data_IF_845845949007
#
_entry.id   IF_845845949007
#
_cell.length_a   1.000
_cell.length_b   1.000
_cell.length_c   1.000
_cell.angle_alpha   90.00
_cell.angle_beta   90.00
_cell.angle_gamma   90.00
#
_symmetry.space_group_name_H-M   'P 1'
#
loop_
_entity.id
_entity.type
_entity.pdbx_description
1 polymer ?
#
# COMPACT_ATOMS: atom_id res chain seq x y z
N UNK A 1 13.98 -0.11 0.17
CA UNK A 1 13.70 -0.18 -1.78
C UNK A 1 14.14 1.26 -2.03
N UNK A 2 14.66 2.58 -1.60
CA UNK A 2 15.64 3.59 -2.75
C UNK A 2 16.60 2.61 -2.48
N UNK A 3 17.82 2.40 -1.79
CA UNK A 3 18.94 2.42 -2.13
C UNK A 3 19.16 0.86 -2.65
N UNK A 4 18.71 -0.11 -3.00
CA UNK A 4 18.83 -1.14 -3.74
C UNK A 4 18.01 -0.80 -5.18
N UNK A 5 17.31 0.35 -5.19
CA UNK A 5 16.70 0.70 -6.67
C UNK A 5 18.27 0.91 -7.39
N UNK A 6 18.96 2.01 -6.97
CA UNK A 6 20.22 2.59 -7.22
C UNK A 6 21.04 1.56 -7.81
N UNK A 7 20.92 0.60 -6.53
CA UNK A 7 22.27 -0.69 -7.11
C UNK A 7 21.63 -0.72 -8.23
N UNK A 8 20.38 -1.56 -8.74
CA UNK A 8 19.86 -2.08 -9.72
C UNK A 8 19.98 -1.04 -11.15
N UNK A 9 20.01 0.14 -10.91
CA UNK A 9 20.01 1.13 -11.93
C UNK A 9 21.62 1.05 -12.92
N UNK A 10 22.69 0.67 -12.09
CA UNK A 10 23.95 0.47 -13.03
C UNK A 10 23.53 -0.75 -13.96
N UNK A 11 22.53 -2.13 -13.51
CA UNK A 11 22.81 -3.05 -14.50
C UNK A 11 20.92 -2.98 -15.46
N UNK A 12 20.33 -1.98 -14.94
CA UNK A 12 18.74 -1.72 -15.77
C UNK A 12 19.00 -0.27 -15.69
N UNK A 13 19.89 0.80 -17.08
CA UNK A 13 20.15 2.03 -17.13
C UNK A 13 18.99 2.79 -17.49
N UNK A 14 18.18 1.76 -18.30
CA UNK A 14 16.61 2.55 -18.78
C UNK A 14 15.23 2.12 -17.34
N UNK A 15 15.62 1.87 -16.10
CA UNK A 15 15.23 1.61 -15.02
C UNK A 15 14.73 2.98 -14.86
N UNK A 16 13.46 3.44 -14.61
CA UNK A 16 12.68 4.77 -13.88
C UNK A 16 12.38 4.02 -12.63
N UNK A 17 13.22 3.96 -11.69
CA UNK A 17 12.32 3.94 -9.75
C UNK A 17 11.67 4.94 -9.61
N UNK A 18 10.01 4.61 -9.12
CA UNK A 18 9.78 5.36 -8.28
C UNK A 18 9.09 5.18 -6.86
N UNK A 19 8.65 5.68 -5.97
CA UNK A 19 7.91 5.01 -4.53
C UNK A 19 6.61 4.87 -5.02
N UNK A 20 6.28 3.60 -4.23
CA UNK A 20 4.84 2.94 -4.04
C UNK A 20 3.95 4.17 -4.47
N UNK A 21 2.80 4.40 -4.88
CA UNK A 21 2.05 5.65 -5.09
C UNK A 21 0.86 5.01 -3.69
N UNK A 22 0.58 4.03 -3.77
CA UNK A 22 -0.44 3.77 -2.73
C UNK A 22 0.22 3.36 -0.77
N UNK A 23 1.93 3.57 -1.17
CA UNK A 23 2.25 3.90 0.15
C UNK A 23 2.20 5.05 0.40
N UNK A 24 2.71 6.05 -0.26
CA UNK A 24 2.77 7.45 -0.42
C UNK A 24 1.38 7.99 -0.07
N UNK A 25 -0.17 7.87 -0.76
CA UNK A 25 -1.44 7.66 -0.39
C UNK A 25 -1.88 7.64 1.27
N UNK A 26 -0.91 5.82 1.55
CA UNK A 26 -1.12 5.63 3.15
C UNK A 26 -0.49 6.90 4.13
N UNK A 27 0.89 7.05 3.53
CA UNK A 27 1.51 8.01 4.93
C UNK A 27 0.86 9.47 4.68
N UNK A 28 -0.03 9.74 3.90
CA UNK A 28 -0.11 11.29 3.55
C UNK A 28 -1.75 11.22 4.68
N UNK A 29 -2.54 9.74 5.13
CA UNK A 29 -3.56 9.53 6.03
C UNK A 29 -2.63 9.56 7.52
N UNK A 30 -1.30 9.50 7.58
CA UNK A 30 -0.64 9.26 8.99
C UNK A 30 -0.58 10.41 9.61
N UNK A 31 -1.07 11.54 9.21
CA UNK A 31 -1.38 12.42 9.60
C UNK A 31 -2.59 13.16 10.64
N UNK A 32 -3.69 12.41 10.06
CA UNK A 32 -4.41 11.96 10.86
C UNK A 32 -4.86 10.50 11.71
N UNK A 33 -3.72 9.75 11.53
CA UNK A 33 -4.28 8.67 12.47
C UNK A 33 -4.11 8.79 14.31
N UNK A 34 -3.43 9.59 14.33
CA UNK A 34 -3.63 9.78 16.24
C UNK A 34 -5.18 10.36 16.27
N UNK A 35 -5.47 11.38 15.71
CA UNK A 35 -7.12 11.14 15.75
C UNK A 35 -7.69 9.90 16.13
N UNK A 36 -7.52 8.94 16.11
CA UNK A 36 -8.43 7.23 15.85
C UNK A 36 -7.68 6.44 16.52
N UNK A 37 -6.22 6.44 16.94
CA UNK A 37 -4.83 5.55 17.77
C UNK A 37 -5.84 5.24 18.58
N UNK A 38 -7.01 5.74 19.61
CA UNK A 38 -7.89 5.22 20.63
C UNK A 38 -8.30 4.34 20.46
N UNK A 39 -9.06 3.75 19.45
CA UNK A 39 -9.83 3.00 19.25
C UNK A 39 -9.46 2.02 18.83
N UNK A 40 -8.71 1.15 20.20
CA UNK A 40 -8.17 -0.15 20.14
C UNK A 40 -9.03 -0.63 20.58
N UNK A 41 -8.76 -2.40 19.73
CA UNK A 41 -9.89 -3.54 19.47
C UNK A 41 -10.23 -4.56 21.20
N UNK A 42 -11.61 -3.74 21.69
CA UNK A 42 -12.03 -4.34 22.71
C UNK A 42 -12.40 -6.17 22.05
N UNK A 43 -12.81 -6.17 20.88
CA UNK A 43 -13.27 -7.06 20.32
C UNK A 43 -12.49 -8.52 20.04
N UNK A 44 -11.10 -8.23 20.25
CA UNK A 44 -9.75 -8.78 20.26
C UNK A 44 -10.13 -10.22 20.72
N UNK A 45 -10.19 -11.18 19.83
CA UNK A 45 -10.01 -12.85 20.48
C UNK A 45 -10.74 -13.37 21.99
N UNK A 46 -11.55 -12.94 22.09
CA UNK A 46 -12.16 -13.03 23.08
C UNK A 46 -13.40 -13.77 22.91
N UNK A 47 -13.75 -14.69 22.53
CA UNK A 47 -14.65 -15.77 22.20
C UNK A 47 -16.44 -15.07 22.67
N UNK A 48 -16.43 -14.88 24.30
CA UNK A 48 -17.65 -13.97 24.72
C UNK A 48 -17.92 -12.84 24.24
N UNK A 49 -17.20 -12.20 24.46
CA UNK A 49 -17.06 -10.95 23.74
C UNK A 49 -17.75 -10.64 22.35
N UNK A 50 -17.23 -11.16 21.48
CA UNK A 50 -17.67 -11.95 20.04
C UNK A 50 -19.17 -12.17 20.17
N UNK A 51 -19.37 -13.14 20.75
CA UNK A 51 -20.99 -13.94 21.12
C UNK A 51 -21.87 -12.49 21.20
N UNK A 52 -21.66 -12.12 22.80
CA UNK A 52 -22.20 -10.87 22.99
C UNK A 52 -22.40 -9.93 21.83
N UNK A 53 -21.86 -9.70 21.32
CA UNK A 53 -21.55 -8.63 19.91
C UNK A 53 -22.73 -9.25 18.96
N UNK A 54 -22.57 -10.26 18.50
CA UNK A 54 -23.25 -11.36 17.85
C UNK A 54 -24.88 -11.52 18.09
N UNK A 55 -25.21 -11.28 19.43
CA UNK A 55 -26.44 -11.37 20.49
C UNK A 55 -27.10 -9.43 20.01
N UNK A 56 -26.45 -8.90 20.25
CA UNK A 56 -26.65 -7.40 20.98
C UNK A 56 -26.68 -6.54 19.46
N UNK A 57 -25.92 -7.15 18.09
CA UNK A 57 -26.06 -6.53 16.79
C UNK A 57 -25.85 -8.26 15.70
N UNK A 58 -26.86 -8.81 15.65
CA UNK A 58 -27.02 -9.53 14.81
C UNK A 58 -26.53 -9.38 13.47
N UNK A 59 -26.85 -8.29 12.93
CA UNK A 59 -26.70 -7.89 11.29
C UNK A 59 -25.56 -7.26 11.23
N UNK A 60 -24.83 -7.02 12.05
CA UNK A 60 -23.40 -6.23 12.01
C UNK A 60 -22.50 -6.89 11.92
N UNK A 61 -21.60 -6.73 10.60
CA UNK A 61 -20.23 -7.27 10.77
C UNK A 61 -19.44 -6.87 12.06
N UNK A 62 -18.52 -8.22 12.42
CA UNK A 62 -17.74 -7.76 13.70
C UNK A 62 -16.73 -6.25 13.13
N UNK A 63 -16.21 -5.53 13.82
CA UNK A 63 -15.32 -4.36 13.57
C UNK A 63 -13.79 -4.95 13.10
N UNK A 64 -13.85 -4.25 11.83
CA UNK A 64 -12.58 -4.51 11.12
C UNK A 64 -11.42 -4.61 11.89
N UNK A 65 -10.29 -5.51 11.52
CA UNK A 65 -8.84 -5.35 12.59
C UNK A 65 -7.93 -4.45 11.67
N UNK A 66 -7.34 -3.57 12.09
CA UNK A 66 -6.43 -2.40 11.23
C UNK A 66 -5.26 -3.79 10.66
N UNK A 67 -4.93 -3.99 9.98
CA UNK A 67 -4.20 -4.78 9.69
C UNK A 67 -3.10 -4.23 9.20
N UNK A 68 -1.78 -4.15 9.84
CA UNK A 68 -0.43 -3.59 9.86
C UNK A 68 -0.23 -3.47 8.23
N UNK A 69 0.44 -4.50 8.04
CA UNK A 69 0.75 -5.01 6.50
C UNK A 69 -0.23 -4.80 5.56
N UNK A 70 -1.25 -4.17 5.54
CA UNK A 70 -2.75 -3.80 4.53
C UNK A 70 -2.71 -2.20 4.78
N UNK A 71 -2.70 -1.61 4.16
CA UNK A 71 -2.35 0.35 3.48
C UNK A 71 -4.21 0.14 3.78
N UNK A 72 -4.44 0.86 4.33
CA UNK A 72 -5.63 1.54 4.57
C UNK A 72 -6.82 1.38 5.58
N UNK A 73 -6.48 -0.16 5.85
CA UNK A 73 -7.07 -0.92 6.83
C UNK A 73 -7.38 -0.50 8.28
N UNK A 74 -7.54 0.68 9.10
CA UNK A 74 -7.11 1.41 9.58
C UNK A 74 -8.25 2.68 9.04
N UNK A 75 -8.13 2.93 8.44
CA UNK A 75 -9.08 4.31 8.16
C UNK A 75 -10.83 3.27 7.86
N UNK A 76 -10.83 2.16 6.99
CA UNK A 76 -11.84 1.48 6.98
C UNK A 76 -12.53 1.26 8.61
N UNK A 77 -11.40 1.00 9.71
CA UNK A 77 -12.17 0.46 10.58
C UNK A 77 -12.56 2.19 11.29
N UNK A 78 -12.17 3.21 11.17
CA UNK A 78 -12.21 4.51 11.54
C UNK A 78 -13.93 4.87 10.88
N UNK A 79 -14.23 4.54 9.84
CA UNK A 79 -15.56 4.87 9.09
C UNK A 79 -16.42 3.87 9.69
N UNK A 80 -16.08 2.71 9.81
CA UNK A 80 -17.02 1.41 10.37
C UNK A 80 -17.36 2.45 11.84
N UNK A 81 -16.16 2.41 12.43
CA UNK A 81 -16.64 3.17 14.00
C UNK A 81 -17.56 4.43 14.13
N UNK A 82 -17.64 5.40 12.93
CA UNK A 82 -18.02 6.60 12.55
C UNK A 82 -19.63 6.12 12.26
N UNK A 83 -19.68 5.16 11.67
CA UNK A 83 -21.05 4.40 10.98
C UNK A 83 -21.68 4.17 11.97
N UNK A 84 -21.04 3.31 13.20
CA UNK A 84 -21.97 1.80 14.14
C UNK A 84 -21.91 2.63 15.35
N UNK A 85 -21.10 4.46 15.40
CA UNK A 85 -20.88 4.39 16.83
C UNK A 85 -21.30 4.37 18.16
N UNK A 86 -23.13 4.69 17.89
CA UNK A 86 -23.97 4.09 19.02
C UNK A 86 -24.05 2.92 19.36
N UNK A 87 -24.34 2.19 18.74
CA UNK A 87 -24.15 0.61 18.62
C UNK A 87 -22.77 -0.18 19.43
N UNK A 88 -21.85 0.60 18.99
CA UNK A 88 -20.82 -0.24 19.29
C UNK A 88 -20.63 0.51 20.64
N UNK A 89 -20.79 1.82 20.82
CA UNK A 89 -20.28 2.55 22.18
C UNK A 89 -21.44 1.98 23.54
N UNK A 90 -22.45 1.52 23.08
CA UNK A 90 -23.39 0.48 24.35
C UNK A 90 -22.57 -0.29 24.18
N UNK A 91 -22.35 -1.57 23.40
CA UNK A 91 -21.98 -2.98 23.97
C UNK A 91 -20.83 -2.66 24.60
N UNK A 92 -19.84 -1.70 24.13
CA UNK A 92 -18.31 -1.76 25.15
C UNK A 92 -18.88 -1.18 26.48
N UNK A 93 -19.96 -0.51 26.58
CA UNK A 93 -20.33 0.04 27.63
C UNK A 93 -20.60 -1.21 28.65
N UNK A 94 -21.44 -1.91 28.12
CA UNK A 94 -22.43 -3.17 29.05
C UNK A 94 -20.98 -3.89 29.42
N UNK A 95 -20.03 -4.01 28.92
CA UNK A 95 -18.82 -4.78 29.38
C UNK A 95 -18.19 -4.19 30.67
N UNK A 96 -17.90 -5.07 31.97
CA UNK A 96 -17.42 -5.04 33.16
C UNK A 96 -15.72 -4.74 32.58
N UNK A 97 -15.49 -3.30 33.68
CA UNK A 97 -14.28 -2.57 33.47
C UNK A 97 -13.20 -3.34 33.89
N UNK A 98 -13.73 -4.26 34.90
CA UNK A 98 -12.44 -5.27 36.06
C UNK A 98 -12.22 -6.70 34.77
N UNK A 99 -12.71 -6.96 33.85
CA UNK A 99 -12.89 -8.03 33.03
C UNK A 99 -11.46 -8.35 32.14
N UNK A 100 -11.38 -6.18 31.87
CA UNK A 100 -10.37 -6.10 30.54
C UNK A 100 -9.38 -4.66 31.06
N UNK A 101 -8.26 -4.70 31.35
CA UNK A 101 -7.79 -3.04 30.95
C UNK A 101 -7.74 -2.78 29.23
N UNK A 102 -8.21 -3.48 28.31
CA UNK A 102 -8.25 -3.06 27.37
C UNK A 102 -10.25 -2.41 26.80
N UNK A 103 -11.18 -2.81 28.08
CA UNK A 103 -12.63 -2.81 27.91
C UNK A 103 -12.20 -1.11 28.93
N UNK A 104 -11.45 -1.17 29.86
CA UNK A 104 -11.39 0.41 30.83
C UNK A 104 -10.80 0.90 29.97
N UNK A 105 -9.92 1.00 28.95
CA UNK A 105 -9.12 2.13 27.98
C UNK A 105 -10.02 2.25 26.87
N UNK A 106 -10.98 1.83 26.23
CA UNK A 106 -11.81 1.49 25.38
C UNK A 106 -13.10 2.42 25.98
N UNK A 107 -13.66 2.44 27.08
CA UNK A 107 -14.75 3.34 27.99
C UNK A 107 -14.50 4.71 27.79
N UNK A 108 -12.87 4.53 28.07
CA UNK A 108 -12.45 5.93 28.61
C UNK A 108 -12.52 6.72 26.93
N UNK A 109 -12.20 6.45 26.42
CA UNK A 109 -12.25 6.65 24.67
C UNK A 109 -13.67 7.09 24.50
N UNK A 110 -14.16 6.30 24.44
CA UNK A 110 -15.67 6.92 24.16
C UNK A 110 -15.85 7.99 25.10
N UNK A 111 -15.94 8.29 26.15
CA UNK A 111 -15.97 8.99 26.90
C UNK A 111 -14.96 10.83 26.59
N UNK A 112 -14.21 10.71 25.22
CA UNK A 112 -13.67 11.52 24.81
C UNK A 112 -14.85 12.42 24.04
N UNK A 113 -15.59 14.00 24.12
CA UNK A 113 -15.92 14.35 23.56
C UNK A 113 -15.08 15.00 21.51
N UNK A 114 -14.34 14.95 21.64
CA UNK A 114 -13.21 14.65 20.34
C UNK A 114 -13.26 13.93 19.33
N UNK A 115 -13.71 12.11 20.13
CA UNK A 115 -14.05 11.16 19.16
C UNK A 115 -14.45 11.01 18.14
N UNK A 116 -15.70 11.45 18.33
CA UNK A 116 -16.98 11.84 17.38
C UNK A 116 -16.70 12.57 16.42
N UNK A 117 -16.44 13.66 16.94
CA UNK A 117 -16.16 14.86 15.53
C UNK A 117 -15.31 14.22 15.05
N UNK A 118 -13.52 13.69 15.74
CA UNK A 118 -12.82 12.88 14.36
C UNK A 118 -13.07 12.33 13.68
N UNK A 119 -13.90 10.96 13.54
CA UNK A 119 -14.45 9.81 13.54
C UNK A 119 -15.26 10.36 11.93
N UNK A 120 -15.68 11.62 12.27
CA UNK A 120 -16.90 12.33 11.15
C UNK A 120 -15.92 12.43 10.43
N UNK A 121 -15.07 13.61 10.74
CA UNK A 121 -14.47 14.06 10.15
C UNK A 121 -13.24 12.92 8.73
N UNK A 122 -12.86 12.31 9.93
CA UNK A 122 -12.07 11.12 9.39
C UNK A 122 -13.12 10.35 7.89
N UNK A 123 -14.59 9.98 7.80
CA UNK A 123 -15.50 9.29 7.28
C UNK A 123 -15.54 10.22 6.02
N UNK A 124 -15.88 11.23 6.40
CA UNK A 124 -15.97 12.38 5.45
C UNK A 124 -14.90 12.90 4.45
N UNK A 125 -13.72 12.94 4.49
CA UNK A 125 -12.95 13.28 4.26
C UNK A 125 -11.40 11.99 3.45
N UNK A 126 -11.93 11.20 4.43
CA UNK A 126 -10.76 9.90 3.94
C UNK A 126 -11.30 8.53 3.75
N UNK A 127 -12.48 8.57 3.06
CA UNK A 127 -13.02 7.16 2.90
C UNK A 127 -12.59 7.18 1.58
N UNK A 128 -12.41 7.81 0.72
CA UNK A 128 -11.72 7.50 -1.02
C UNK A 128 -10.34 7.41 -0.39
N UNK A 129 -9.90 7.20 0.22
CA UNK A 129 -8.08 6.81 0.29
C UNK A 129 -8.33 5.41 0.26
N UNK A 130 -8.81 4.09 0.93
CA UNK A 130 -8.85 2.84 0.95
C UNK A 130 -9.91 2.32 -0.17
N UNK A 131 -10.30 3.61 -0.98
CA UNK A 131 -10.70 2.84 -2.14
C UNK A 131 -9.65 3.31 -3.42
N UNK A 132 -9.23 3.98 -3.40
CA UNK A 132 -8.14 4.68 -4.34
C UNK A 132 -6.81 4.21 -3.83
N UNK A 133 -6.43 3.36 -2.86
CA UNK A 133 -5.13 2.10 -2.73
C UNK A 133 -5.34 1.17 -3.42
N UNK A 134 -6.99 0.39 -2.90
CA UNK A 134 -7.35 -1.00 -3.36
C UNK A 134 -6.99 -0.95 -5.18
N UNK A 135 -7.61 -0.02 -5.76
CA UNK A 135 -7.88 0.33 -7.11
C UNK A 135 -6.73 0.45 -7.78
N UNK A 136 -5.32 0.97 -7.21
CA UNK A 136 -4.29 1.46 -7.46
C UNK A 136 -3.25 -0.31 -7.51
N UNK A 137 -3.98 -1.02 -6.78
CA UNK A 137 -3.23 -2.20 -6.15
C UNK A 137 -3.66 -3.14 -7.10
N UNK A 138 -4.70 -3.24 -7.53
CA UNK A 138 -5.26 -4.21 -9.16
C UNK A 138 -3.99 -4.16 -10.09
N UNK A 139 -4.28 -5.14 -10.46
CA UNK A 139 -3.04 -6.11 -11.18
C UNK A 139 -3.52 -5.68 -12.46
N UNK A 140 -2.75 -5.40 -13.42
CA UNK A 140 -2.96 -4.75 -15.40
C UNK A 140 -3.82 -3.76 -15.12
N UNK A 141 -4.20 -2.49 -14.49
CA UNK A 141 -4.07 -1.63 -14.60
C UNK A 141 -3.24 -0.39 -15.66
N UNK A 142 -4.08 0.08 -16.59
CA UNK A 142 -2.98 1.22 -17.01
C UNK A 142 -1.87 2.08 -16.07
N UNK A 143 -0.95 2.56 -17.06
CA UNK A 143 -0.58 4.14 -16.16
C UNK A 143 -1.45 5.31 -16.09
N UNK A 144 -1.83 5.73 -17.61
CA UNK A 144 -3.01 6.75 -17.44
C UNK A 144 -4.17 6.62 -16.19
N UNK A 145 -4.89 5.44 -16.13
CA UNK A 145 -5.95 4.95 -15.15
C UNK A 145 -5.71 5.39 -13.59
N UNK A 146 -4.08 4.58 -13.31
CA UNK A 146 -3.22 4.72 -12.38
C UNK A 146 -2.85 6.38 -12.05
N UNK A 147 -2.88 7.10 -12.82
CA UNK A 147 -2.29 8.48 -12.65
C UNK A 147 -4.03 9.07 -12.13
N UNK A 148 -4.67 9.02 -12.45
CA UNK A 148 -6.26 9.48 -12.89
C UNK A 148 -6.40 9.15 -11.16
N UNK A 149 -6.17 7.83 -10.82
CA UNK A 149 -6.92 7.92 -9.16
C UNK A 149 -6.09 8.51 -8.49
N UNK A 150 -4.62 9.02 -8.56
CA UNK A 150 -3.66 9.90 -7.60
C UNK A 150 -4.33 11.00 -7.66
N UNK A 151 -4.43 11.54 -9.31
CA UNK A 151 -5.01 13.19 -9.35
C UNK A 151 -6.71 13.49 -8.85
N UNK A 152 -7.43 12.30 -8.92
CA UNK A 152 -8.81 12.14 -7.91
C UNK A 152 -8.86 12.39 -6.85
N UNK A 153 -7.21 11.97 -6.15
CA UNK A 153 -7.22 11.85 -4.50
C UNK A 153 -6.62 13.93 -4.50
N UNK A 154 -5.60 14.30 -5.41
CA UNK A 154 -5.28 14.90 -5.45
C UNK A 154 -6.58 16.30 -5.50
N UNK A 155 -7.51 16.42 -5.81
CA UNK A 155 -8.67 17.06 -6.66
C UNK A 155 -9.16 17.21 -4.90
N UNK A 156 -9.58 15.77 -4.72
CA UNK A 156 -10.14 15.86 -3.00
C UNK A 156 -9.57 16.55 -2.39
N UNK A 157 -8.22 16.55 -1.84
CA UNK A 157 -7.76 16.84 -0.92
C UNK A 157 -6.89 18.35 -1.08
N UNK A 158 -7.29 19.05 -2.41
CA UNK A 158 -6.84 20.54 -2.09
C UNK A 158 -8.03 21.26 -1.93
N UNK A 159 -9.14 20.47 -1.85
CA UNK A 159 -10.58 21.24 -1.47
C UNK A 159 -10.28 21.30 0.24
N UNK A 160 -9.49 20.26 0.89
CA UNK A 160 -9.61 20.21 2.57
C UNK A 160 -9.80 21.20 3.13
N UNK A 161 -10.25 22.23 3.85
CA UNK A 161 -10.17 23.06 5.08
C UNK A 161 -9.89 22.63 6.06
N UNK A 162 -9.06 23.83 7.48
CA UNK A 162 -9.25 23.60 8.93
C UNK A 162 -7.48 23.42 8.76
N UNK A 163 -7.57 23.61 10.33
CA UNK A 163 -6.03 23.38 10.45
C UNK A 163 -5.24 21.92 10.03
N UNK A 164 -5.84 20.88 9.99
CA UNK A 164 -5.63 19.34 9.32
C UNK A 164 -5.71 19.19 8.18
N UNK A 165 -6.40 20.03 7.24
CA UNK A 165 -6.64 20.02 6.04
C UNK A 165 -5.08 20.67 5.20
N UNK A 166 -4.81 21.94 5.94
CA UNK A 166 -3.65 22.53 5.65
C UNK A 166 -2.32 21.65 5.96
N UNK A 167 -2.41 20.63 6.98
CA UNK A 167 -0.70 19.79 7.14
C UNK A 167 -1.20 18.83 6.06
N UNK A 168 -2.10 18.11 6.31
CA UNK A 168 -2.40 17.02 4.72
C UNK A 168 -2.04 17.46 3.24
N UNK A 169 -2.67 18.49 2.71
CA UNK A 169 -2.33 19.54 1.59
C UNK A 169 -0.63 19.49 1.33
N UNK A 170 0.26 20.00 2.39
CA UNK A 170 1.80 20.13 2.41
C UNK A 170 1.99 18.84 2.51
N UNK A 171 1.92 17.65 3.01
CA UNK A 171 2.17 16.33 3.52
C UNK A 171 2.38 16.32 1.69
N UNK A 172 0.77 15.79 1.31
CA UNK A 172 0.28 15.16 0.00
C UNK A 172 1.61 15.90 -1.16
N UNK A 173 1.60 17.16 -1.07
CA UNK A 173 2.34 17.69 -1.87
C UNK A 173 3.96 17.45 -1.91
N UNK A 174 4.44 17.31 -0.28
CA UNK A 174 5.98 16.91 -0.31
C UNK A 174 6.00 15.17 -0.47
N UNK A 175 5.05 14.24 -0.61
CA UNK A 175 5.26 13.13 -1.22
C UNK A 175 5.33 12.99 -2.88
N UNK A 176 4.49 13.56 -2.99
CA UNK A 176 4.81 13.72 -4.34
C UNK A 176 5.36 14.64 -5.16
N UNK A 177 6.50 15.61 -4.65
CA UNK A 177 7.59 16.18 -5.24
C UNK A 177 8.76 15.60 -4.89
N UNK A 178 8.52 14.72 -3.56
CA UNK A 178 9.83 13.92 -3.54
C UNK A 178 9.78 12.26 -4.11
N UNK A 179 8.63 11.96 -4.63
CA UNK A 179 8.77 11.25 -5.83
C UNK A 179 9.36 11.15 -7.37
N UNK A 180 10.43 11.85 -7.47
CA UNK A 180 10.97 12.14 -8.70
C UNK A 180 10.74 11.24 -9.63
N UNK A 181 10.75 9.60 -9.49
CA UNK A 181 10.27 8.86 -10.51
C UNK A 181 8.20 9.33 -11.11
N UNK A 182 8.02 9.26 -10.16
CA UNK A 182 6.55 9.69 -10.34
C UNK A 182 6.36 11.23 -11.40
N UNK A 183 6.92 11.82 -11.34
CA UNK A 183 6.80 12.74 -12.08
C UNK A 183 7.36 12.43 -13.24
N UNK A 184 8.64 11.77 -13.69
CA UNK A 184 9.02 11.22 -15.09
C UNK A 184 7.64 10.48 -15.41
N UNK A 185 7.27 9.54 -14.87
CA UNK A 185 5.92 8.85 -15.34
C UNK A 185 5.06 9.51 -15.60
N UNK A 186 4.48 10.69 -15.01
CA UNK A 186 3.55 11.23 -15.65
C UNK A 186 3.72 12.21 -16.70
N UNK A 187 4.95 12.47 -16.79
CA UNK A 187 5.34 13.14 -18.03
C UNK A 187 5.38 12.30 -18.99
N UNK A 188 6.20 10.91 -19.16
CA UNK A 188 5.96 10.27 -20.44
C UNK A 188 4.57 10.03 -20.53
N UNK A 189 3.36 9.56 -19.60
CA UNK A 189 2.15 9.36 -20.06
C UNK A 189 1.26 9.94 -20.68
N UNK A 190 1.86 11.84 -20.61
CA UNK A 190 1.55 12.80 -21.49
C UNK A 190 2.17 13.06 -22.77
N UNK A 191 3.04 12.18 -22.93
CA UNK A 191 3.28 11.72 -24.60
C UNK A 191 2.93 10.96 -25.03
N UNK A 192 2.56 9.78 -23.93
CA UNK A 192 1.77 8.51 -24.73
C UNK A 192 0.48 8.92 -24.87
N UNK A 193 0.00 9.71 -24.06
CA UNK A 193 -1.78 10.39 -24.44
C UNK A 193 -1.99 11.51 -25.37
N UNK A 194 -1.35 12.19 -26.11
CA UNK A 194 -0.96 13.34 -26.52
C UNK A 194 -0.91 14.44 -26.30
N UNK A 195 -1.15 14.61 -24.93
CA UNK A 195 -0.80 16.23 -24.40
C UNK A 195 0.09 16.58 -24.70
N UNK A 196 1.29 16.31 -24.47
CA UNK A 196 2.61 16.83 -24.68
C UNK A 196 3.28 16.48 -25.69
N UNK A 197 3.75 16.98 -26.80
CA UNK A 197 4.80 16.66 -28.04
C UNK A 197 5.89 17.03 -28.05
N UNK A 198 6.61 17.41 -26.86
CA UNK A 198 7.98 17.29 -26.34
C UNK A 198 8.60 16.77 -25.34
N UNK A 199 9.32 15.95 -25.98
CA UNK A 199 10.06 14.46 -25.22
C UNK A 199 11.29 15.28 -24.42
N UNK A 200 12.25 16.36 -24.72
CA UNK A 200 13.05 17.09 -24.54
C UNK A 200 12.86 17.37 -22.99
N UNK A 201 11.97 17.92 -22.34
CA UNK A 201 11.69 18.13 -21.02
C UNK A 201 11.63 16.35 -20.44
N UNK A 202 11.98 15.56 -20.49
CA UNK A 202 11.39 14.26 -19.51
C UNK A 202 13.25 14.35 -18.95
N UNK A 203 13.23 14.39 -18.32
CA UNK A 203 14.68 13.90 -17.40
C UNK A 203 14.53 12.45 -17.37
N UNK A 204 15.18 11.78 -18.76
CA UNK A 204 15.69 10.43 -19.01
C UNK A 204 16.40 9.34 -18.87
N UNK A 205 16.82 8.46 -18.47
CA UNK A 205 17.77 8.14 -18.98
C UNK A 205 18.83 8.43 -20.70
N UNK A 206 20.22 8.50 -20.70
CA UNK A 206 20.25 8.61 -21.47
C UNK A 206 20.31 7.61 -22.62
N UNK A 207 19.96 6.49 -22.35
CA UNK A 207 20.44 5.56 -23.43
C UNK A 207 18.80 4.84 -23.86
N UNK A 208 18.06 5.28 -23.24
CA UNK A 208 16.05 5.37 -23.31
C UNK A 208 15.82 6.13 -24.79
N UNK A 209 15.27 4.72 -25.53
CA UNK A 209 14.42 5.37 -26.98
C UNK A 209 13.19 5.05 -26.92
N UNK A 210 12.55 6.07 -28.06
CA UNK A 210 11.11 6.13 -27.89
C UNK A 210 10.61 4.75 -27.95
N UNK A 211 10.90 3.75 -28.57
CA UNK A 211 10.39 2.59 -28.50
C UNK A 211 10.22 1.65 -27.19
N UNK A 212 11.43 2.52 -26.26
CA UNK A 212 11.23 1.94 -24.75
C UNK A 212 9.77 2.35 -23.80
N UNK A 213 9.31 3.94 -24.29
CA UNK A 213 8.39 4.61 -23.56
C UNK A 213 7.14 3.84 -24.00
N UNK A 214 7.18 3.72 -24.99
CA UNK A 214 5.64 2.41 -25.59
C UNK A 214 5.30 1.34 -23.93
N UNK A 215 6.47 0.93 -23.80
CA UNK A 215 6.40 -0.20 -22.73
C UNK A 215 5.68 0.32 -21.24
N UNK A 216 6.04 1.62 -20.74
CA UNK A 216 5.60 2.37 -20.01
C UNK A 216 4.13 2.58 -19.73
N UNK A 217 3.12 2.55 -20.98
CA UNK A 217 1.64 2.29 -21.31
C UNK A 217 1.16 1.65 -20.01
N UNK A 218 2.27 0.30 -19.27
CA UNK A 218 1.48 -0.21 -18.67
C UNK A 218 2.07 -0.41 -17.34
N UNK A 219 2.93 0.29 -17.16
CA UNK A 219 3.96 0.69 -15.64
C UNK A 219 3.38 0.83 -14.92
N UNK A 220 3.64 0.04 -13.47
CA UNK A 220 2.54 -0.02 -12.25
C UNK A 220 3.05 1.08 -11.41
N UNK A 221 2.09 1.94 -10.91
CA UNK A 221 2.14 3.21 -9.84
C UNK A 221 2.43 2.44 -8.26
N UNK A 222 2.59 1.16 -7.99
CA UNK A 222 2.94 0.38 -6.97
C UNK A 222 3.61 -0.34 -7.01
N UNK A 223 4.01 -0.68 -6.03
CA UNK A 223 5.00 -2.15 -5.39
C UNK A 223 4.44 -3.18 -5.28
N UNK A 224 3.17 -2.98 -5.25
CA UNK A 224 2.16 -4.92 -5.03
C UNK A 224 2.56 -5.79 -5.11
N UNK A 225 2.50 -5.45 -6.63
CA UNK A 225 3.21 -7.25 -7.48
C UNK A 225 4.52 -7.29 -7.17
N UNK A 226 5.42 -6.22 -7.02
CA UNK A 226 6.92 -6.91 -6.04
C UNK A 226 6.75 -7.57 -4.95
N UNK A 227 6.11 -7.09 -4.27
CA UNK A 227 5.77 -7.53 -2.70
C UNK A 227 5.48 -8.56 -2.87
N UNK A 228 4.40 -9.03 -3.49
CA UNK A 228 3.39 -10.16 -3.65
C UNK A 228 4.39 -11.30 -4.33
N UNK A 229 5.37 -11.10 -5.27
CA UNK A 229 6.34 -11.94 -5.69
C UNK A 229 6.85 -12.23 -4.91
N UNK A 230 7.65 -11.15 -3.91
CA UNK A 230 8.86 -11.49 -2.61
C UNK A 230 7.97 -12.67 -1.61
N UNK A 231 6.75 -11.81 -1.46
CA UNK A 231 5.80 -13.10 -0.64
C UNK A 231 6.06 -14.64 -1.05
N UNK A 232 6.05 -14.87 -2.50
CA UNK A 232 6.09 -15.93 -2.64
C UNK A 232 7.22 -16.79 -2.71
N UNK A 233 8.93 -15.97 -2.89
CA UNK A 233 10.11 -16.14 -2.59
C UNK A 233 10.30 -16.41 -1.20
N UNK A 234 9.21 -15.49 0.08
CA UNK A 234 9.85 -15.35 1.28
C UNK A 234 10.60 -17.25 2.01
N UNK A 235 9.32 -17.92 1.51
CA UNK A 235 9.75 -20.02 1.51
C UNK A 235 11.36 -20.30 1.66
N UNK A 236 12.06 -19.46 0.09
CA UNK A 236 13.07 -20.00 -0.39
C UNK A 236 14.18 -18.90 0.14
N UNK A 237 13.34 -18.21 1.19
CA UNK A 237 14.93 -16.83 1.48
C UNK A 237 15.20 -16.94 2.71
N UNK A 238 14.18 -18.06 3.81
CA UNK A 238 14.50 -18.54 5.11
C UNK A 238 15.91 -18.84 5.34
N UNK A 239 16.77 -18.74 6.96
CA UNK A 239 17.78 -19.41 6.79
C UNK A 239 17.77 -20.74 7.32
N UNK A 240 16.07 -21.50 7.81
CA UNK A 240 16.39 -22.76 7.83
C UNK A 240 15.86 -23.86 6.88
N UNK A 241 16.83 -23.49 5.93
CA UNK A 241 16.69 -24.69 4.30
C UNK A 241 17.06 -25.68 5.51
N UNK A 242 16.18 -26.36 4.60
CA UNK A 242 16.78 -27.62 4.93
C UNK A 242 16.90 -28.18 3.25
N UNK A 243 18.69 -28.15 3.44
CA UNK A 243 19.44 -28.44 2.18
C UNK A 243 18.82 -28.08 0.49
N UNK A 244 18.36 -27.09 0.50
CA UNK A 244 17.89 -26.83 -1.33
C UNK A 244 19.50 -27.17 -2.11
N UNK A 245 19.62 -27.95 -3.24
CA UNK A 245 20.15 -28.08 -4.09
C UNK A 245 19.94 -27.08 -5.05
N UNK A 246 21.02 -26.64 -5.87
CA UNK A 246 20.66 -25.75 -6.37
C UNK A 246 19.67 -25.97 -7.39
N UNK A 247 19.57 -27.00 -8.26
CA UNK A 247 18.73 -27.07 -9.05
C UNK A 247 17.49 -27.58 -8.61
N UNK A 248 16.85 -28.06 -7.38
CA UNK A 248 16.02 -27.77 -6.11
C UNK A 248 15.34 -26.56 -6.59
N UNK A 249 16.56 -25.24 -6.48
CA UNK A 249 16.25 -23.95 -6.10
C UNK A 249 15.73 -23.48 -7.86
N UNK A 250 16.31 -23.80 -8.60
CA UNK A 250 15.73 -23.85 -10.31
C UNK A 250 14.07 -24.11 -10.09
N UNK A 251 14.31 -25.57 -9.95
CA UNK A 251 12.99 -26.00 -10.03
C UNK A 251 11.60 -25.48 -9.41
N UNK A 252 11.58 -24.76 -7.90
CA UNK A 252 11.00 -24.30 -7.63
C UNK A 252 10.72 -22.81 -8.11
N UNK A 253 11.73 -22.33 -8.85
CA UNK A 253 11.55 -20.96 -8.96
C UNK A 253 11.03 -20.96 -10.33
N UNK A 254 10.85 -22.32 -11.25
CA UNK A 254 10.08 -22.87 -12.61
C UNK A 254 8.54 -23.14 -12.18
N UNK A 255 8.43 -23.51 -10.84
CA UNK A 255 6.88 -23.44 -10.36
C UNK A 255 6.31 -22.26 -10.61
N UNK A 256 7.18 -21.51 -9.31
CA UNK A 256 6.48 -20.39 -9.27
C UNK A 256 6.33 -19.39 -10.27
N UNK A 257 7.30 -19.53 -11.75
CA UNK A 257 6.93 -18.42 -12.63
C UNK A 257 5.99 -19.24 -12.88
N UNK A 258 5.82 -20.50 -13.49
CA UNK A 258 4.52 -20.73 -14.60
C UNK A 258 3.46 -21.06 -13.72
N UNK A 259 3.35 -20.18 -12.20
CA UNK A 259 1.88 -20.18 -11.77
C UNK A 259 1.78 -18.65 -12.13
N UNK A 260 3.08 -17.77 -12.20
CA UNK A 260 2.80 -16.11 -11.95
C UNK A 260 2.12 -16.11 -13.98
N UNK A 261 2.74 -16.95 -14.75
CA UNK A 261 2.39 -16.64 -16.64
C UNK A 261 0.39 -17.20 -16.72
N UNK A 262 0.39 -18.21 -15.73
CA UNK A 262 -1.34 -18.14 -15.76
C UNK A 262 -1.99 -16.70 -15.54
N UNK A 263 -1.26 -15.85 -15.04
CA UNK A 263 -1.83 -15.10 -14.04
C UNK A 263 -1.28 -13.75 -15.26
N UNK A 264 -1.84 -13.91 -16.62
CA UNK A 264 -1.69 -12.72 -18.32
C UNK A 264 -0.89 -11.39 -17.58
N UNK A 265 0.02 -11.35 -17.91
CA UNK A 265 0.89 -9.93 -18.41
C UNK A 265 1.41 -9.13 -17.52
N UNK A 266 2.62 -9.28 -17.38
CA UNK A 266 3.65 -8.54 -16.45
C UNK A 266 4.77 -9.12 -16.85
N UNK A 267 5.22 -9.14 -18.45
CA UNK A 267 6.57 -9.49 -18.74
C UNK A 267 7.98 -8.75 -18.26
N UNK A 268 7.85 -7.83 -17.69
CA UNK A 268 9.03 -7.08 -16.84
C UNK A 268 9.66 -7.38 -15.86
N UNK A 269 8.82 -7.18 -14.92
CA UNK A 269 9.02 -6.75 -13.20
C UNK A 269 9.44 -7.97 -12.80
N UNK A 270 8.56 -9.19 -12.70
CA UNK A 270 9.02 -10.48 -12.80
C UNK A 270 10.67 -11.13 -12.97
N UNK A 271 11.01 -10.53 -14.63
CA UNK A 271 11.54 -11.77 -15.51
C UNK A 271 13.07 -10.98 -14.83
N UNK A 272 13.12 -9.26 -14.99
CA UNK A 272 14.29 -8.68 -15.11
C UNK A 272 14.77 -8.87 -13.26
N UNK A 273 13.88 -9.12 -12.34
CA UNK A 273 14.17 -9.15 -10.61
C UNK A 273 14.85 -10.87 -11.07
N UNK A 274 14.21 -11.67 -11.54
CA UNK A 274 14.27 -12.95 -11.65
C UNK A 274 16.08 -13.02 -12.39
N UNK A 275 16.17 -12.38 -12.95
CA UNK A 275 17.61 -12.63 -14.21
C UNK A 275 18.72 -12.17 -12.56
N UNK A 276 18.44 -10.88 -11.99
CA UNK A 276 19.07 -10.72 -11.34
C UNK A 276 19.44 -11.99 -10.06
N UNK A 277 18.36 -12.10 -9.30
CA UNK A 277 18.70 -13.21 -8.47
C UNK A 277 19.27 -14.56 -8.90
N UNK A 278 19.31 -15.08 -10.32
CA UNK A 278 19.93 -16.02 -10.68
C UNK A 278 21.35 -15.66 -11.33
N UNK A 279 21.41 -14.35 -11.67
CA UNK A 279 22.64 -14.51 -11.80
C UNK A 279 23.88 -13.96 -10.44
N UNK A 280 23.27 -13.32 -9.74
CA UNK A 280 23.48 -13.53 -7.83
C UNK A 280 24.02 -15.04 -7.61
N UNK A 281 23.01 -16.07 -7.56
CA UNK A 281 23.08 -17.13 -6.81
C UNK A 281 23.66 -17.84 -8.02
N UNK A 282 24.62 -17.80 -8.92
CA UNK A 282 25.35 -18.23 -10.21
C UNK A 282 26.36 -17.81 -10.31
N UNK A 283 26.75 -17.01 -9.75
CA UNK A 283 28.39 -15.74 -10.03
C UNK A 283 29.03 -16.86 -9.12
N UNK A 284 30.54 -17.02 -9.66
CA UNK A 284 31.54 -17.89 -9.67
C UNK A 284 32.10 -16.93 -7.61
N UNK A 285 31.64 -16.10 -8.13
CA UNK A 285 32.64 -14.67 -7.11
C UNK A 285 32.10 -14.59 -5.51
N UNK A 286 30.38 -15.42 -4.89
CA UNK A 286 29.94 -14.78 -4.48
C UNK A 286 30.57 -15.10 -2.84
N UNK A 287 31.87 -14.53 -2.17
CA UNK A 287 31.94 -14.75 -1.12
C UNK A 287 31.16 -14.30 0.12
N UNK A 288 30.15 -13.29 -0.21
CA UNK A 288 29.18 -13.03 0.68
C UNK A 288 27.94 -13.25 1.35
N UNK A 289 28.25 -14.89 1.98
CA UNK A 289 27.78 -15.64 2.82
C UNK A 289 28.39 -15.95 4.41
N UNK A 290 28.74 -14.74 5.45
CA UNK A 290 28.54 -15.30 6.38
C UNK A 290 27.63 -14.10 7.45
#
# INVERSE_FOLDING_TARGET
MTKAARTLQSFYTKMIHLTCMAHGLHRVAEEIHDLVANVKQVFRKCPYRIQYFRNEAPDLPLPPSPVITRWGTWLTAASYYCTHFETIKRIVESFDESDAVAIKKSKNVFKLQQLQANLIYIKSNFDCLPIAITRLQEQSILLSEGLKIVEEIQDTFTKLEGHHGIEIKKKLKYVLDKNIGYNIIRKISKVLSGEEDNIANLDLPDDMTANDLLYFKYAPLTSADVERSFSMLKNLLVDNRRSFKLENIKKTLIIQCNFLSKCRIMGMNACLFMNFLVHELTSPDNDFLV
#
